data_IF_996078783649
#
_entry.id   IF_996078783649
#
_cell.length_a   1.000
_cell.length_b   1.000
_cell.length_c   1.000
_cell.angle_alpha   90.00
_cell.angle_beta   90.00
_cell.angle_gamma   90.00
#
_symmetry.space_group_name_H-M   'P 1'
#
loop_
_entity.id
_entity.type
_entity.pdbx_description
1 polymer ?
#
# COMPACT_ATOMS: atom_id res chain seq x y z
N UNK A 1 -29.48 54.87 -9.73
CA UNK A 1 -30.28 53.11 -10.31
C UNK A 1 -28.80 52.32 -10.41
N UNK A 2 -28.91 51.28 -9.53
CA UNK A 2 -27.08 50.65 -9.29
C UNK A 2 -27.73 49.43 -10.37
N UNK A 3 -26.63 49.45 -11.50
CA UNK A 3 -26.79 48.47 -13.23
C UNK A 3 -26.47 47.44 -12.61
N UNK A 4 -26.25 47.00 -11.28
CA UNK A 4 -25.71 45.47 -10.84
C UNK A 4 -27.16 44.80 -10.09
N UNK A 5 -28.07 45.13 -9.68
CA UNK A 5 -28.99 44.42 -9.12
C UNK A 5 -29.78 43.85 -10.28
N UNK A 6 -30.40 44.90 -11.45
CA UNK A 6 -30.80 44.13 -12.78
C UNK A 6 -30.12 43.02 -13.13
N UNK A 7 -28.13 42.88 -13.35
CA UNK A 7 -27.50 41.90 -13.44
C UNK A 7 -27.57 40.95 -12.69
N UNK A 8 -27.64 40.78 -11.31
CA UNK A 8 -27.67 39.93 -10.32
C UNK A 8 -28.72 39.06 -10.05
N UNK A 9 -29.30 39.87 -10.74
CA UNK A 9 -31.20 39.22 -10.77
C UNK A 9 -31.28 38.19 -11.80
N UNK A 10 -30.87 38.39 -13.27
CA UNK A 10 -30.83 38.20 -14.61
C UNK A 10 -29.74 36.87 -14.35
N UNK A 11 -28.78 36.60 -13.49
CA UNK A 11 -28.09 35.18 -13.56
C UNK A 11 -28.41 34.88 -12.47
N UNK A 12 -29.16 34.97 -11.46
CA UNK A 12 -29.50 34.21 -10.21
C UNK A 12 -30.34 32.94 -10.58
N UNK A 13 -30.97 33.03 -11.96
CA UNK A 13 -31.41 31.47 -12.42
C UNK A 13 -30.83 30.79 -13.25
N UNK A 14 -29.53 31.20 -13.77
CA UNK A 14 -28.42 30.55 -14.45
C UNK A 14 -27.28 29.83 -13.46
N UNK A 15 -27.26 29.59 -12.03
CA UNK A 15 -26.18 29.50 -11.14
C UNK A 15 -26.96 27.53 -11.23
N UNK A 16 -25.81 26.86 -10.95
CA UNK A 16 -25.93 25.81 -10.85
C UNK A 16 -26.76 25.07 -9.50
N UNK A 17 -27.83 24.51 -9.30
CA UNK A 17 -29.02 24.07 -8.27
C UNK A 17 -28.19 23.41 -7.80
N UNK A 18 -28.47 23.79 -6.09
CA UNK A 18 -27.25 22.93 -5.36
C UNK A 18 -28.71 22.12 -4.40
N UNK A 19 -28.84 20.91 -3.60
CA UNK A 19 -29.14 20.13 -3.29
C UNK A 19 -30.36 20.83 -2.23
N UNK A 20 -30.17 21.59 -1.63
CA UNK A 20 -31.16 22.61 -0.56
C UNK A 20 -31.72 23.68 -1.40
N UNK A 21 -31.92 23.73 -3.14
CA UNK A 21 -32.14 24.81 -3.54
C UNK A 21 -33.94 24.42 -3.86
N UNK A 22 -34.05 23.11 -4.15
CA UNK A 22 -35.30 22.51 -4.90
C UNK A 22 -35.92 21.94 -3.85
N UNK A 23 -37.00 21.26 -5.08
CA UNK A 23 -38.40 20.55 -3.64
C UNK A 23 -38.04 19.46 -3.54
N UNK A 24 -38.65 18.77 -3.30
CA UNK A 24 -38.24 16.84 -2.46
C UNK A 24 -37.95 16.06 -3.46
N UNK A 25 -38.47 16.04 -4.84
CA UNK A 25 -38.16 15.04 -5.82
C UNK A 25 -36.42 15.77 -6.44
N UNK A 26 -35.85 16.81 -6.23
CA UNK A 26 -34.73 16.72 -6.33
C UNK A 26 -33.81 16.31 -5.64
N UNK A 27 -32.91 15.67 -5.78
CA UNK A 27 -31.59 14.94 -5.57
C UNK A 27 -30.94 15.12 -5.97
N UNK A 28 -29.88 15.45 -5.47
CA UNK A 28 -28.19 15.63 -5.79
C UNK A 28 -27.15 15.64 -5.02
N UNK A 29 -26.44 14.21 -5.86
CA UNK A 29 -25.19 13.84 -5.10
C UNK A 29 -23.99 14.31 -4.60
N UNK A 30 -23.53 14.32 -3.29
CA UNK A 30 -22.39 15.13 -3.18
C UNK A 30 -21.14 14.29 -3.25
N UNK A 31 -20.84 13.40 -4.41
CA UNK A 31 -19.82 12.43 -4.75
C UNK A 31 -19.36 11.87 -3.85
N UNK A 32 -19.59 11.70 -2.67
CA UNK A 32 -18.84 10.60 -1.60
C UNK A 32 -18.45 9.48 -2.40
N UNK A 33 -18.87 8.92 -3.37
CA UNK A 33 -18.68 7.36 -3.97
C UNK A 33 -17.62 8.36 -5.03
N UNK A 34 -17.32 9.25 -5.82
CA UNK A 34 -16.33 9.83 -6.61
C UNK A 34 -14.94 10.22 -5.85
N UNK A 35 -13.46 9.15 -6.48
CA UNK A 35 -12.51 9.39 -5.96
C UNK A 35 -11.86 9.86 -7.08
N UNK A 36 -10.73 11.17 -6.87
CA UNK A 36 -9.84 11.35 -8.07
C UNK A 36 -9.22 10.22 -8.30
N UNK A 37 -9.28 9.53 -10.24
CA UNK A 37 -8.59 8.55 -10.26
C UNK A 37 -9.54 7.12 -10.06
N UNK A 38 -9.67 5.96 -9.48
CA UNK A 38 -10.11 4.84 -10.17
C UNK A 38 -11.71 5.33 -9.38
N UNK A 39 -12.73 4.58 -10.40
CA UNK A 39 -13.85 4.30 -9.82
C UNK A 39 -14.24 2.99 -9.59
N UNK A 40 -14.70 3.41 -7.82
CA UNK A 40 -15.06 2.43 -7.10
C UNK A 40 -15.59 3.29 -7.25
N UNK A 41 -17.12 2.88 -7.92
CA UNK A 41 -18.46 3.90 -7.90
C UNK A 41 -19.30 3.69 -6.51
N UNK A 42 -20.95 4.02 -6.70
CA UNK A 42 -21.52 3.72 -5.43
C UNK A 42 -21.29 2.59 -4.91
N UNK A 43 -21.19 2.41 -3.48
CA UNK A 43 -20.51 0.77 -2.99
C UNK A 43 -22.01 -0.14 -2.77
N UNK A 44 -22.70 0.59 -3.66
CA UNK A 44 -23.94 -0.50 -3.65
C UNK A 44 -25.14 -0.46 -4.06
N UNK A 45 -26.15 -1.27 -4.89
CA UNK A 45 -27.00 -1.10 -5.88
C UNK A 45 -28.55 -0.95 -4.95
N UNK A 46 -29.61 0.27 -5.51
CA UNK A 46 -31.02 0.35 -4.94
C UNK A 46 -31.76 -0.99 -5.77
N UNK A 47 -32.27 -1.19 -4.77
CA UNK A 47 -33.20 -2.25 -5.02
C UNK A 47 -34.34 -2.40 -5.78
N UNK A 48 -34.27 -2.00 -7.07
CA UNK A 48 -35.51 -1.78 -7.62
C UNK A 48 -36.99 -1.99 -7.51
N UNK A 49 -37.48 -3.13 -6.77
CA UNK A 49 -38.50 -3.38 -6.17
C UNK A 49 -39.11 -2.85 -4.90
N UNK A 50 -38.46 -2.05 -4.03
CA UNK A 50 -38.76 -1.85 -2.81
C UNK A 50 -37.56 -0.68 -2.56
N UNK A 51 -38.49 0.77 -1.19
CA UNK A 51 -37.55 1.60 -1.48
C UNK A 51 -35.98 0.97 0.01
N UNK A 52 -34.96 0.96 -0.87
CA UNK A 52 -33.86 0.16 0.12
C UNK A 52 -32.93 0.14 -0.65
N UNK A 53 -31.64 0.39 0.14
CA UNK A 53 -30.02 0.20 -0.93
C UNK A 53 -29.70 -0.74 0.04
N UNK A 54 -28.93 -1.65 -1.00
CA UNK A 54 -28.33 -3.19 -0.29
C UNK A 54 -26.22 -2.74 -0.70
N UNK A 55 -25.74 -2.45 0.47
CA UNK A 55 -24.15 -2.12 0.52
C UNK A 55 -24.01 -3.50 -0.42
N UNK A 56 -23.01 -3.42 -1.11
CA UNK A 56 -22.06 -4.35 -1.28
C UNK A 56 -20.87 -4.03 -1.02
N UNK A 57 -20.08 -5.76 0.00
CA UNK A 57 -19.06 -5.18 0.44
C UNK A 57 -17.71 -5.02 -0.33
N UNK A 58 -17.49 -5.64 -1.49
CA UNK A 58 -16.58 -5.54 -2.51
C UNK A 58 -16.77 -4.41 -3.21
N UNK A 59 -17.28 -3.31 -2.96
CA UNK A 59 -17.58 -2.03 -3.42
C UNK A 59 -16.92 -0.98 -2.19
N UNK A 60 -17.30 -1.30 -1.36
CA UNK A 60 -17.14 -0.69 0.32
C UNK A 60 -15.30 -1.02 0.10
N UNK A 61 -15.21 0.84 0.32
CA UNK A 61 -13.79 1.29 0.69
C UNK A 61 -13.24 0.93 2.02
N UNK A 62 -12.31 0.57 1.65
CA UNK A 62 -11.76 0.11 3.36
C UNK A 62 -9.63 0.72 3.21
N UNK A 63 -9.91 1.67 3.91
CA UNK A 63 -8.43 2.00 4.56
C UNK A 63 -7.56 1.29 5.22
N UNK A 64 -6.49 0.24 4.90
CA UNK A 64 -5.59 -0.62 5.28
C UNK A 64 -4.48 0.37 5.98
N UNK A 65 -4.82 0.31 7.67
CA UNK A 65 -3.68 0.77 8.14
C UNK A 65 -2.44 0.07 8.88
N UNK A 66 -1.37 -0.03 8.81
CA UNK A 66 -0.57 -0.84 9.80
C UNK A 66 -1.12 -1.05 10.91
N UNK A 67 -0.39 -1.77 11.78
CA UNK A 67 -0.35 -1.47 13.13
C UNK A 67 -0.33 -0.50 14.30
N UNK A 68 -1.03 -0.10 14.65
CA UNK A 68 -1.01 1.11 15.55
C UNK A 68 0.81 0.67 16.75
N UNK A 69 0.98 -0.13 16.88
CA UNK A 69 2.26 -0.67 17.77
C UNK A 69 3.52 -0.14 16.97
N UNK A 70 3.26 -0.63 15.42
CA UNK A 70 4.53 -0.71 14.83
C UNK A 70 4.37 1.32 13.78
N UNK A 71 3.36 1.45 13.78
CA UNK A 71 3.29 3.48 13.63
C UNK A 71 4.25 3.86 14.77
N UNK A 72 3.45 3.71 15.98
CA UNK A 72 4.39 4.58 17.44
C UNK A 72 5.82 3.98 17.30
N UNK A 73 6.13 2.70 17.09
CA UNK A 73 7.74 2.31 17.21
C UNK A 73 8.33 3.11 15.83
N UNK A 74 7.42 3.56 14.96
CA UNK A 74 8.07 3.90 13.64
C UNK A 74 9.33 5.24 13.68
N UNK A 75 10.50 5.37 13.45
CA UNK A 75 11.42 6.35 13.74
C UNK A 75 10.60 7.29 12.42
N UNK A 76 10.12 7.26 11.56
CA UNK A 76 10.01 8.15 10.01
C UNK A 76 8.34 8.85 10.81
N UNK A 77 8.67 10.43 10.58
CA UNK A 77 8.38 11.57 11.30
C UNK A 77 7.68 11.99 10.05
N UNK A 78 6.59 13.25 9.73
CA UNK A 78 6.25 13.58 8.75
C UNK A 78 7.56 15.16 8.48
N UNK A 79 8.20 15.31 9.55
CA UNK A 79 8.77 15.87 9.11
C UNK A 79 10.34 15.56 9.43
N UNK A 80 11.39 16.28 8.66
CA UNK A 80 12.88 16.48 8.92
C UNK A 80 13.25 17.74 9.86
N UNK A 81 14.12 17.44 10.36
CA UNK A 81 14.51 18.39 11.29
C UNK A 81 15.61 19.36 10.30
N UNK A 82 15.34 20.90 10.43
CA UNK A 82 16.22 21.66 9.82
C UNK A 82 17.47 21.60 9.18
N UNK A 83 18.55 21.42 9.98
CA UNK A 83 20.03 21.11 10.32
C UNK A 83 20.70 19.90 9.51
N UNK A 84 19.44 18.63 8.92
CA UNK A 84 19.74 17.57 8.04
C UNK A 84 20.60 17.81 6.71
N UNK A 85 22.00 17.57 6.20
CA UNK A 85 21.93 17.53 4.58
C UNK A 85 21.42 17.28 4.29
N UNK A 86 20.67 17.64 3.13
CA UNK A 86 19.77 16.71 2.27
C UNK A 86 21.06 16.13 1.01
N UNK A 87 21.21 14.89 0.84
CA UNK A 87 22.34 14.82 0.28
C UNK A 87 22.01 15.07 -1.64
N UNK A 88 23.33 15.28 -2.37
CA UNK A 88 23.16 15.78 -3.79
C UNK A 88 22.39 15.01 -4.85
N UNK A 89 22.74 13.79 -4.52
CA UNK A 89 21.43 12.65 -5.31
C UNK A 89 19.71 13.00 -4.67
N UNK A 90 19.07 13.61 -3.76
CA UNK A 90 17.74 13.77 -3.58
C UNK A 90 17.61 15.42 -3.99
N UNK A 91 18.68 16.56 -3.91
CA UNK A 91 18.65 17.64 -4.47
C UNK A 91 18.29 17.82 -5.71
N UNK A 92 18.62 16.55 -6.82
CA UNK A 92 18.37 16.49 -8.43
C UNK A 92 17.14 16.25 -8.48
N UNK A 93 16.04 16.09 -7.36
CA UNK A 93 15.14 15.16 -7.05
C UNK A 93 14.63 13.73 -7.03
N UNK A 94 13.97 13.57 -6.67
CA UNK A 94 13.60 12.08 -6.20
C UNK A 94 14.03 10.65 -7.70
N UNK A 95 13.63 11.13 -8.52
CA UNK A 95 13.94 10.35 -9.50
C UNK A 95 15.89 10.86 -10.41
N UNK A 96 16.60 11.42 -9.48
CA UNK A 96 18.09 11.86 -10.29
C UNK A 96 19.16 10.42 -10.39
N UNK A 97 18.86 9.32 -9.92
CA UNK A 97 19.89 8.23 -9.80
C UNK A 97 18.85 7.23 -10.92
N UNK A 98 17.79 7.71 -11.68
CA UNK A 98 17.15 6.87 -12.34
C UNK A 98 17.40 6.86 -14.21
N UNK A 99 17.04 6.02 -15.03
CA UNK A 99 17.30 6.01 -16.10
C UNK A 99 16.44 7.40 -17.12
N UNK A 100 16.91 7.86 -17.84
CA UNK A 100 15.61 8.62 -18.80
C UNK A 100 14.65 8.08 -19.54
N UNK A 101 14.55 6.55 -19.37
CA UNK A 101 13.35 6.16 -19.54
C UNK A 101 12.27 5.31 -18.75
N UNK A 102 12.83 5.72 -17.32
CA UNK A 102 12.06 5.37 -16.38
C UNK A 102 12.39 4.14 -15.32
N UNK A 103 11.70 3.22 -14.68
CA UNK A 103 11.57 2.04 -14.04
C UNK A 103 11.74 1.01 -15.25
N UNK A 104 12.77 0.97 -16.09
CA UNK A 104 13.09 -0.07 -17.26
C UNK A 104 13.13 -1.59 -16.29
N UNK A 105 12.64 -2.53 -16.84
CA UNK A 105 12.94 -4.20 -16.79
C UNK A 105 14.27 -4.38 -16.29
N UNK A 106 14.87 -3.95 -17.54
CA UNK A 106 16.52 -4.27 -17.07
C UNK A 106 16.79 -2.97 -16.16
N UNK A 107 16.92 -2.09 -15.64
CA UNK A 107 16.83 -1.46 -14.70
C UNK A 107 16.66 -1.99 -13.17
N UNK A 108 15.10 -2.88 -13.12
CA UNK A 108 14.73 -3.25 -12.30
C UNK A 108 15.56 -4.64 -11.95
N UNK A 109 15.79 -5.45 -12.65
CA UNK A 109 16.17 -7.00 -12.89
C UNK A 109 17.87 -6.87 -12.56
N UNK A 110 18.68 -5.45 -12.70
CA UNK A 110 19.68 -5.04 -12.65
C UNK A 110 19.94 -4.83 -11.07
N UNK A 111 18.78 -3.88 -10.75
CA UNK A 111 18.62 -3.42 -9.20
C UNK A 111 18.12 -4.30 -8.32
N UNK A 112 17.48 -5.25 -8.49
CA UNK A 112 17.13 -6.63 -7.90
C UNK A 112 18.04 -7.92 -7.78
N UNK A 113 19.29 -8.23 -8.97
CA UNK A 113 20.33 -8.83 -8.64
C UNK A 113 21.84 -8.22 -7.87
N UNK A 114 21.75 -7.10 -7.84
CA UNK A 114 22.32 -6.53 -6.82
C UNK A 114 22.07 -6.32 -5.23
N UNK A 115 20.83 -6.02 -4.92
CA UNK A 115 20.32 -6.46 -4.20
C UNK A 115 20.38 -7.66 -3.28
N UNK A 116 20.39 -9.07 -4.26
CA UNK A 116 20.35 -9.90 -3.43
C UNK A 116 21.55 -10.51 -3.43
N UNK A 117 22.93 -10.45 -4.30
CA UNK A 117 23.58 -10.62 -3.96
C UNK A 117 24.44 -10.08 -2.85
N UNK A 118 24.25 -8.46 -2.27
CA UNK A 118 24.33 -8.12 -1.06
C UNK A 118 23.72 -8.74 0.34
N UNK A 119 22.73 -9.11 0.04
CA UNK A 119 21.98 -9.53 1.10
C UNK A 119 22.29 -11.01 1.07
N UNK A 120 22.96 -11.86 0.43
CA UNK A 120 23.78 -12.98 0.39
C UNK A 120 24.91 -13.29 0.88
N UNK A 121 25.76 -12.31 0.95
CA UNK A 121 27.04 -11.74 0.90
C UNK A 121 26.66 -11.15 2.85
N UNK A 122 25.67 -10.34 3.26
CA UNK A 122 25.47 -9.78 4.22
C UNK A 122 24.69 -11.19 5.54
N UNK A 123 24.28 -12.12 4.66
CA UNK A 123 23.80 -13.51 5.00
C UNK A 123 25.23 -14.46 5.64
N UNK A 124 26.13 -14.64 4.42
CA UNK A 124 27.35 -14.94 4.54
C UNK A 124 28.13 -14.59 6.24
N UNK A 125 28.16 -13.11 6.02
CA UNK A 125 28.98 -12.46 6.98
C UNK A 125 28.36 -12.68 8.50
N UNK A 126 27.40 -13.25 8.37
CA UNK A 126 26.21 -13.13 9.84
C UNK A 126 26.69 -14.91 10.27
N UNK A 127 26.81 -15.49 9.22
CA UNK A 127 27.31 -17.04 9.28
C UNK A 127 28.62 -17.28 10.02
N UNK A 128 29.34 -16.45 9.56
CA UNK A 128 30.71 -16.23 9.79
C UNK A 128 31.44 -15.87 11.42
N UNK A 129 30.23 -14.62 11.82
CA UNK A 129 30.22 -14.49 12.69
C UNK A 129 29.79 -14.88 14.00
N UNK A 130 28.65 -15.87 13.72
CA UNK A 130 28.37 -16.97 14.40
C UNK A 130 29.01 -18.20 14.32
N UNK A 131 29.73 -18.85 13.62
CA UNK A 131 30.95 -19.60 13.75
C UNK A 131 32.44 -19.33 14.51
N UNK A 132 32.11 -18.24 14.50
CA UNK A 132 33.54 -17.89 14.90
C UNK A 132 33.49 -17.43 17.13
N UNK A 133 31.89 -16.71 16.82
CA UNK A 133 31.51 -16.39 18.34
C UNK A 133 31.06 -17.63 19.23
N UNK A 134 31.11 -18.90 18.03
CA UNK A 134 30.97 -20.60 18.51
C UNK A 134 32.20 -21.32 19.05
N UNK A 135 33.01 -20.75 18.81
CA UNK A 135 34.40 -21.16 18.96
C UNK A 135 35.09 -20.55 20.00
N UNK A 136 34.54 -19.58 20.56
CA UNK A 136 34.99 -18.89 21.96
C UNK A 136 34.56 -20.06 22.89
N UNK A 137 33.16 -20.95 22.62
CA UNK A 137 32.72 -21.43 24.07
C UNK A 137 32.55 -23.02 24.53
N UNK A 138 33.78 -23.41 23.25
CA UNK A 138 34.08 -25.07 23.43
C UNK A 138 35.08 -25.93 23.73
N UNK A 139 35.84 -25.59 24.36
CA UNK A 139 36.76 -26.76 25.11
C UNK A 139 35.49 -27.24 26.73
N UNK A 140 34.85 -28.06 26.44
CA UNK A 140 34.66 -29.29 27.29
C UNK A 140 33.92 -30.46 26.28
N UNK A 141 34.88 -31.48 25.79
CA UNK A 141 34.30 -32.61 25.83
C UNK A 141 33.28 -33.30 26.86
N UNK A 142 31.83 -33.49 26.30
CA UNK A 142 32.20 -34.95 26.22
C UNK A 142 31.20 -35.33 25.40
N UNK A 143 31.24 -37.11 24.93
CA UNK A 143 30.63 -38.21 24.18
C UNK A 143 29.26 -38.23 24.35
N UNK A 144 28.58 -38.38 22.97
CA UNK A 144 27.31 -39.38 23.45
C UNK A 144 26.95 -39.47 22.20
N UNK A 145 27.09 -41.19 21.88
CA UNK A 145 26.53 -41.26 20.37
C UNK A 145 24.84 -41.72 19.83
N UNK A 146 24.74 -41.70 18.41
CA UNK A 146 23.60 -42.09 18.39
C UNK A 146 21.84 -41.29 18.73
N UNK A 147 21.32 -40.85 17.46
CA UNK A 147 20.27 -41.56 16.96
C UNK A 147 20.14 -40.63 15.59
N UNK A 148 20.16 -41.66 14.43
CA UNK A 148 19.67 -40.88 13.01
C UNK A 148 17.96 -41.44 13.27
N UNK A 149 17.17 -39.78 13.15
CA UNK A 149 15.71 -40.66 12.81
C UNK A 149 15.36 -39.75 11.56
N UNK A 150 15.34 -40.40 10.33
CA UNK A 150 14.83 -40.28 9.44
C UNK A 150 13.47 -39.15 8.76
N UNK A 151 13.84 -37.95 8.65
CA UNK A 151 12.37 -37.38 8.05
C UNK A 151 11.61 -37.94 7.24
N UNK A 152 10.05 -38.05 7.33
CA UNK A 152 9.25 -38.46 6.49
C UNK A 152 9.37 -37.79 5.01
N UNK A 153 9.16 -37.93 3.83
CA UNK A 153 8.98 -37.36 2.86
C UNK A 153 7.68 -36.70 2.24
N UNK A 154 7.75 -35.35 1.79
CA UNK A 154 6.68 -34.67 1.41
C UNK A 154 5.22 -35.24 0.78
N UNK A 155 4.23 -35.27 1.48
CA UNK A 155 3.12 -36.50 0.84
C UNK A 155 2.88 -35.59 -0.16
N UNK A 156 2.31 -35.89 -1.10
CA UNK A 156 1.78 -35.44 -2.79
C UNK A 156 -0.03 -35.15 -1.94
N UNK A 157 -0.35 -33.99 -2.19
CA UNK A 157 -1.53 -34.01 -2.19
C UNK A 157 -2.45 -34.29 -3.17
N UNK A 158 -3.57 -34.50 -2.81
CA UNK A 158 -4.58 -35.14 -4.41
C UNK A 158 -5.39 -34.59 -4.79
N UNK A 159 -5.30 -34.34 -6.32
CA UNK A 159 -5.74 -33.38 -6.94
C UNK A 159 -7.30 -33.40 -7.13
N UNK A 160 -7.67 -32.20 -7.11
CA UNK A 160 -9.17 -32.08 -6.88
C UNK A 160 -10.50 -32.62 -7.71
N UNK A 161 -11.22 -33.76 -7.74
CA UNK A 161 -12.11 -34.27 -8.24
C UNK A 161 -13.47 -32.85 -9.10
N UNK A 162 -13.49 -33.04 -10.52
CA UNK A 162 -14.58 -32.14 -11.54
C UNK A 162 -16.06 -32.39 -10.31
N UNK A 163 -16.81 -31.07 -10.02
CA UNK A 163 -18.36 -31.45 -9.77
C UNK A 163 -19.19 -31.58 -10.69
N UNK A 164 -19.58 -32.62 -10.36
CA UNK A 164 -21.00 -33.20 -11.49
C UNK A 164 -21.91 -31.64 -11.48
#
# INVERSE_FOLDING_TARGET
MFPTAIARNRFKGRRPLQAFMANKDYYKGNRQAALPGHRTGAPGVHINKRPGYKLLESRVRVFVAPPIDDILASPLKPYVAEGTPVPWKTKNGVFAGMPDAGLTPEHFLKSARKYSAEKALAARERNQKKVEGGKEGETKTDTVAEVIEAAPAPTTAPAPTPAV
#
